data_IF_383311526257
#
_entry.id   IF_383311526257
#
_cell.length_a   1.000
_cell.length_b   1.000
_cell.length_c   1.000
_cell.angle_alpha   90.00
_cell.angle_beta   90.00
_cell.angle_gamma   90.00
#
_symmetry.space_group_name_H-M   'P 1'
#
loop_
_entity.id
_entity.type
_entity.pdbx_description
1 polymer ?
#
# COMPACT_ATOMS: atom_id res chain seq x y z
N UNK A 1 11.41 54.50 -12.24
CA UNK A 1 10.70 54.50 -13.34
C UNK A 1 11.27 53.76 -14.59
N UNK A 2 11.47 52.97 -15.09
CA UNK A 2 10.91 51.87 -16.05
C UNK A 2 11.65 50.52 -16.09
N UNK A 3 10.94 49.49 -15.65
CA UNK A 3 11.23 48.04 -16.04
C UNK A 3 11.82 47.82 -17.39
N UNK A 4 12.46 46.67 -18.38
CA UNK A 4 11.99 45.81 -18.07
C UNK A 4 13.27 44.59 -18.90
N UNK A 5 13.43 43.40 -18.53
CA UNK A 5 14.18 42.02 -18.70
C UNK A 5 14.36 41.87 -20.18
N UNK A 6 15.10 41.12 -20.73
CA UNK A 6 15.74 39.56 -21.18
C UNK A 6 16.44 38.66 -21.49
N UNK A 7 16.55 37.52 -21.05
CA UNK A 7 17.01 37.02 -21.63
C UNK A 7 17.51 36.08 -22.84
N UNK A 8 18.60 35.31 -22.83
CA UNK A 8 19.28 34.17 -23.54
C UNK A 8 20.75 33.53 -23.68
N UNK A 9 21.47 32.64 -22.80
CA UNK A 9 20.96 31.08 -23.16
C UNK A 9 22.85 30.97 -24.17
N UNK A 10 23.72 30.23 -23.17
CA UNK A 10 23.80 28.96 -23.77
C UNK A 10 25.12 28.46 -22.41
N UNK A 11 24.77 27.19 -22.30
CA UNK A 11 25.04 25.63 -23.09
C UNK A 11 25.59 24.80 -22.46
N UNK A 12 24.39 23.70 -22.07
CA UNK A 12 25.41 22.41 -21.98
C UNK A 12 25.58 21.87 -20.58
N UNK A 13 24.31 20.66 -20.27
CA UNK A 13 24.73 19.56 -19.70
C UNK A 13 25.29 19.29 -18.90
N UNK A 14 24.32 18.73 -17.03
CA UNK A 14 24.84 17.56 -16.71
C UNK A 14 22.98 16.76 -16.05
N UNK A 15 23.34 15.84 -16.67
CA UNK A 15 22.54 14.76 -16.30
C UNK A 15 22.16 14.76 -14.53
N UNK A 16 20.94 14.97 -14.10
CA UNK A 16 21.02 14.85 -12.72
C UNK A 16 21.19 13.43 -12.13
N UNK A 17 22.32 13.76 -11.33
CA UNK A 17 22.29 12.51 -10.72
C UNK A 17 21.28 11.73 -10.08
N UNK A 18 21.65 9.97 -10.90
CA UNK A 18 20.50 9.34 -9.92
C UNK A 18 21.15 9.46 -8.46
N UNK A 19 20.09 9.93 -7.57
CA UNK A 19 20.35 10.14 -5.91
C UNK A 19 21.07 8.36 -5.63
N UNK A 20 21.78 8.38 -5.50
CA UNK A 20 22.65 6.70 -4.87
C UNK A 20 21.49 6.96 -3.35
N UNK A 21 20.71 6.24 -3.21
CA UNK A 21 20.12 5.98 -2.33
C UNK A 21 20.83 5.33 -1.60
N UNK A 22 20.92 5.53 0.02
CA UNK A 22 21.56 4.79 1.04
C UNK A 22 21.01 3.82 1.06
N UNK A 23 21.74 2.51 0.65
CA UNK A 23 21.04 0.73 1.14
C UNK A 23 20.15 0.75 2.55
N UNK A 24 19.15 0.86 2.52
CA UNK A 24 18.29 1.03 3.91
C UNK A 24 17.75 -0.27 3.72
N UNK A 25 17.38 -0.81 5.20
CA UNK A 25 16.28 -1.84 5.61
C UNK A 25 15.17 -1.44 5.26
N UNK A 26 14.14 -2.53 4.97
CA UNK A 26 13.04 -2.43 4.14
C UNK A 26 12.34 -2.36 5.59
N UNK A 27 11.33 -1.01 6.32
CA UNK A 27 11.18 -0.64 7.11
C UNK A 27 9.17 -0.55 7.01
N UNK A 28 8.39 -0.87 7.59
CA UNK A 28 6.70 -0.94 7.51
C UNK A 28 6.13 -0.37 9.19
N UNK A 29 5.50 0.52 8.78
CA UNK A 29 4.75 0.66 10.41
C UNK A 29 3.42 1.11 9.77
N UNK A 30 2.52 0.71 11.14
CA UNK A 30 1.14 0.76 10.60
C UNK A 30 0.66 1.63 11.70
N UNK A 31 -0.61 2.82 11.17
CA UNK A 31 -1.36 3.31 12.70
C UNK A 31 -3.14 3.36 12.34
N UNK A 32 -3.73 2.65 13.56
CA UNK A 32 -5.08 2.83 13.72
C UNK A 32 -5.87 4.23 13.44
N UNK A 33 -5.71 4.67 12.80
CA UNK A 33 -6.69 6.13 12.86
C UNK A 33 -8.34 5.93 13.49
N UNK A 34 -8.72 4.66 13.49
CA UNK A 34 -10.12 4.57 14.29
C UNK A 34 -10.01 3.36 14.08
N UNK A 35 -11.43 2.43 14.68
CA UNK A 35 -11.82 1.25 14.68
C UNK A 35 -12.13 0.65 13.24
N UNK A 36 -12.57 1.45 12.08
CA UNK A 36 -12.50 1.18 10.92
C UNK A 36 -11.84 1.48 9.69
N UNK A 37 -10.32 2.43 9.91
CA UNK A 37 -9.38 2.89 9.50
C UNK A 37 -7.84 2.38 9.65
N UNK A 38 -7.23 2.09 9.06
CA UNK A 38 -6.13 1.71 9.49
C UNK A 38 -5.01 2.85 8.18
N UNK A 39 -4.47 3.30 8.21
CA UNK A 39 -3.17 3.82 7.51
C UNK A 39 -1.72 3.06 8.14
N UNK A 40 -1.30 2.70 6.60
CA UNK A 40 0.20 1.98 6.30
C UNK A 40 0.84 3.13 5.58
N UNK A 41 2.65 2.82 6.34
CA UNK A 41 3.66 3.83 5.86
C UNK A 41 4.92 2.38 5.56
N UNK A 42 5.34 2.39 4.20
CA UNK A 42 6.59 1.29 4.23
C UNK A 42 7.61 2.55 3.69
N UNK A 43 8.99 1.94 3.77
CA UNK A 43 9.99 2.28 2.83
C UNK A 43 10.93 1.19 2.53
N UNK A 44 10.97 0.99 1.31
CA UNK A 44 11.14 -0.04 0.58
C UNK A 44 12.74 -0.22 0.50
N UNK A 45 13.66 -0.45 0.74
CA UNK A 45 14.71 -1.13 0.42
C UNK A 45 16.19 0.20 -0.36
N UNK A 46 14.99 -0.07 -1.31
CA UNK A 46 15.43 1.50 -2.25
C UNK A 46 14.91 2.44 -2.11
N UNK A 47 14.65 3.12 -1.14
CA UNK A 47 13.76 4.56 -0.65
C UNK A 47 12.72 4.42 -0.96
N UNK A 48 12.04 3.67 -1.72
CA UNK A 48 10.56 4.14 -2.41
C UNK A 48 9.47 4.56 -1.22
N UNK A 49 9.41 5.26 -1.13
CA UNK A 49 8.08 5.47 -0.05
C UNK A 49 6.48 5.01 -0.31
N UNK A 50 5.80 4.65 0.73
CA UNK A 50 4.39 3.81 0.21
C UNK A 50 3.44 4.30 1.12
N UNK A 51 2.53 4.91 1.30
CA UNK A 51 1.55 5.55 2.27
C UNK A 51 0.21 4.75 1.84
N UNK A 52 -0.15 3.70 2.18
CA UNK A 52 -1.88 3.49 1.95
C UNK A 52 -2.63 3.21 3.41
N UNK A 53 -4.16 4.12 2.64
CA UNK A 53 -5.11 3.66 3.81
C UNK A 53 -6.23 2.35 3.18
N UNK A 54 -6.51 1.81 4.36
CA UNK A 54 -7.40 0.77 4.54
C UNK A 54 -8.65 1.45 4.79
N UNK A 55 -9.62 1.21 4.64
CA UNK A 55 -11.12 1.20 5.17
C UNK A 55 -11.68 -0.02 5.52
N UNK A 56 -12.52 -0.05 6.80
CA UNK A 56 -12.81 -1.78 6.80
C UNK A 56 -14.49 -1.53 6.31
N UNK A 57 -14.61 -2.82 5.57
CA UNK A 57 -15.36 -2.80 4.57
C UNK A 57 -17.15 -2.77 4.77
N UNK A 58 -17.39 -3.06 6.08
CA UNK A 58 -18.72 -3.49 6.95
C UNK A 58 -18.45 -4.59 7.01
N UNK A 59 -19.53 -5.20 8.50
CA UNK A 59 -19.20 -6.49 8.66
C UNK A 59 -19.34 -7.78 7.40
N UNK A 60 -20.84 -7.75 7.00
CA UNK A 60 -21.11 -8.61 5.86
C UNK A 60 -19.14 -9.00 4.95
N UNK A 61 -19.07 -7.88 4.76
CA UNK A 61 -17.81 -7.82 3.75
C UNK A 61 -16.61 -8.80 4.56
N UNK A 62 -16.45 -8.11 5.85
CA UNK A 62 -15.28 -8.55 6.44
C UNK A 62 -15.50 -9.99 6.85
N UNK A 63 -16.66 -10.35 7.17
CA UNK A 63 -16.84 -12.01 7.26
C UNK A 63 -16.69 -12.68 5.99
N UNK A 64 -17.19 -12.33 4.61
CA UNK A 64 -16.76 -12.87 3.54
C UNK A 64 -15.94 -13.12 3.29
N UNK A 65 -14.96 -11.65 3.21
CA UNK A 65 -13.67 -12.02 3.26
C UNK A 65 -12.39 -12.67 4.17
N UNK A 66 -12.98 -12.95 5.10
CA UNK A 66 -12.47 -13.74 6.42
C UNK A 66 -12.95 -15.16 6.04
N UNK A 67 -14.10 -15.22 5.54
CA UNK A 67 -14.24 -17.17 5.14
C UNK A 67 -13.91 -17.57 3.85
N UNK A 68 -13.26 -16.48 3.24
CA UNK A 68 -12.21 -16.78 2.19
C UNK A 68 -10.99 -17.70 2.43
N UNK A 69 -10.18 -16.83 4.10
CA UNK A 69 -9.18 -16.71 3.86
C UNK A 69 -9.15 -18.84 4.50
N UNK A 70 -10.22 -19.31 4.66
CA UNK A 70 -10.32 -20.70 5.65
C UNK A 70 -11.04 -21.53 4.35
N UNK A 71 -10.30 -21.62 3.03
CA UNK A 71 -10.77 -21.98 2.07
C UNK A 71 -10.76 -24.11 2.21
N UNK A 72 -11.94 -24.57 2.09
CA UNK A 72 -11.89 -26.44 2.68
C UNK A 72 -12.06 -26.94 0.71
N UNK A 73 -10.46 -27.08 0.39
CA UNK A 73 -10.69 -27.94 -0.57
C UNK A 73 -10.78 -29.64 -0.63
N UNK A 74 -11.33 -30.42 -0.80
CA UNK A 74 -11.60 -31.50 -0.54
C UNK A 74 -11.23 -31.86 0.73
N UNK A 75 -12.01 -31.48 1.40
CA UNK A 75 -11.75 -32.00 2.89
C UNK A 75 -10.60 -31.33 3.49
N UNK A 76 -9.05 -30.52 2.96
CA UNK A 76 -8.19 -30.40 3.24
C UNK A 76 -8.20 -28.65 3.71
N UNK A 77 -8.09 -28.23 4.59
CA UNK A 77 -7.79 -26.90 4.99
C UNK A 77 -6.41 -26.28 4.18
N UNK A 78 -7.15 -25.56 2.61
CA UNK A 78 -5.64 -25.33 2.21
C UNK A 78 -5.53 -23.60 2.32
N UNK A 79 -4.28 -23.07 2.54
CA UNK A 79 -3.71 -22.39 2.44
C UNK A 79 -4.76 -21.12 1.58
N UNK A 80 -5.43 -19.87 2.19
CA UNK A 80 -5.66 -18.82 1.48
C UNK A 80 -5.82 -19.03 -0.20
N UNK A 81 -7.12 -19.17 -0.85
CA UNK A 81 -6.72 -18.77 -2.05
C UNK A 81 -6.68 -17.77 -2.61
N UNK A 82 -5.89 -17.43 -4.29
CA UNK A 82 -5.82 -16.34 -4.90
C UNK A 82 -6.94 -15.38 -4.88
N UNK A 83 -7.89 -15.75 -4.89
CA UNK A 83 -9.43 -14.66 -4.60
C UNK A 83 -9.23 -13.94 -3.22
N UNK A 84 -8.95 -14.73 -2.28
CA UNK A 84 -9.09 -13.68 -0.68
C UNK A 84 -8.20 -12.66 -0.94
N UNK A 85 -6.91 -12.51 -1.42
CA UNK A 85 -5.87 -11.67 -1.97
C UNK A 85 -6.28 -10.58 -2.40
N UNK A 86 -7.31 -11.16 -3.85
CA UNK A 86 -7.70 -9.82 -4.84
C UNK A 86 -9.11 -9.51 -3.91
N UNK A 87 -9.65 -9.57 -2.81
CA UNK A 87 -11.00 -9.43 -2.08
C UNK A 87 -10.34 -8.30 -0.87
N UNK A 88 -8.87 -8.21 -0.32
CA UNK A 88 -7.76 -7.52 -0.01
C UNK A 88 -8.00 -6.28 -0.41
N UNK A 89 -7.38 -6.48 -1.44
CA UNK A 89 -6.88 -5.51 -2.69
C UNK A 89 -8.35 -4.63 -2.81
N UNK A 90 -9.20 -4.38 -2.71
CA UNK A 90 -10.83 -3.73 -2.86
C UNK A 90 -11.04 -3.15 -1.56
N UNK A 91 -10.02 -3.63 -0.56
CA UNK A 91 -9.90 -2.62 1.01
C UNK A 91 -9.04 -1.23 1.15
N UNK A 92 -7.85 -1.32 0.45
CA UNK A 92 -7.09 -0.45 -0.05
C UNK A 92 -7.95 0.45 -0.87
N UNK A 93 -7.10 2.10 -0.30
CA UNK A 93 -7.29 3.25 -1.06
C UNK A 93 -5.90 3.57 -2.05
N UNK A 94 -6.36 4.50 -2.50
CA UNK A 94 -5.01 4.74 -3.42
C UNK A 94 -3.43 5.01 -2.79
N UNK A 95 -2.66 4.32 -3.08
CA UNK A 95 -1.73 4.71 -2.46
C UNK A 95 -0.77 5.91 -2.62
N UNK A 96 0.12 6.50 -1.84
CA UNK A 96 0.93 7.72 -2.55
C UNK A 96 2.30 7.03 -2.79
N UNK A 97 3.05 6.81 -3.48
CA UNK A 97 4.04 6.70 -3.50
C UNK A 97 4.93 7.61 -3.88
N UNK A 98 6.29 7.86 -2.99
CA UNK A 98 7.07 8.74 -3.56
C UNK A 98 6.41 10.25 -3.03
N UNK A 99 5.72 10.47 -1.85
CA UNK A 99 4.73 11.56 -2.08
C UNK A 99 3.55 11.95 -2.80
N UNK A 100 3.55 11.35 -3.98
CA UNK A 100 2.84 11.50 -5.42
C UNK A 100 1.45 10.18 -5.48
N UNK A 101 0.21 10.77 -5.10
CA UNK A 101 -0.91 10.28 -5.09
C UNK A 101 -0.71 9.29 -6.59
N UNK A 102 -0.59 8.10 -6.20
CA UNK A 102 -0.63 7.25 -7.51
C UNK A 102 -2.03 7.07 -7.98
N UNK A 103 -1.96 7.19 -9.37
CA UNK A 103 -3.42 6.54 -10.30
C UNK A 103 -3.83 4.88 -10.02
N UNK A 104 -2.54 4.31 -9.62
CA UNK A 104 -2.67 3.04 -9.42
C UNK A 104 -3.42 2.35 -8.21
N UNK A 105 -3.95 1.27 -8.33
CA UNK A 105 -4.64 1.22 -7.51
C UNK A 105 -3.95 -0.41 -6.20
N UNK A 106 -3.79 -0.75 -5.42
CA UNK A 106 -3.10 -1.72 -4.92
C UNK A 106 -3.80 -3.15 -5.51
N UNK A 107 -3.26 -3.50 -6.66
CA UNK A 107 -3.29 -5.04 -6.96
C UNK A 107 -2.20 -5.54 -7.32
N UNK A 108 -2.11 -6.92 -8.22
CA UNK A 108 -1.13 -7.83 -8.63
C UNK A 108 0.33 -6.87 -9.53
N UNK A 109 -0.53 -6.07 -10.22
CA UNK A 109 0.60 -5.01 -11.18
C UNK A 109 1.46 -4.00 -9.86
N UNK A 110 0.31 -3.67 -8.99
CA UNK A 110 1.38 -2.54 -8.36
C UNK A 110 2.12 -3.90 -7.62
N UNK A 111 1.87 -4.64 -7.12
CA UNK A 111 2.71 -5.35 -6.67
C UNK A 111 4.24 -5.98 -7.26
N UNK A 112 3.97 -6.26 -8.60
CA UNK A 112 4.82 -6.41 -9.16
C UNK A 112 5.86 -5.62 -9.83
N UNK A 113 5.99 -3.89 -9.12
CA UNK A 113 6.60 -3.11 -9.46
C UNK A 113 7.33 -2.73 -8.02
N UNK A 114 6.82 -3.03 -6.92
CA UNK A 114 7.18 -3.51 -5.45
C UNK A 114 7.87 -4.98 -4.79
N UNK A 115 8.39 -4.81 -3.44
CA UNK A 115 9.25 -5.62 -3.35
C UNK A 115 8.56 -6.52 -2.76
N UNK A 116 8.44 -8.17 -2.31
CA UNK A 116 7.14 -8.88 -1.98
C UNK A 116 6.86 -8.79 -0.28
N UNK A 117 7.97 -7.94 0.31
CA UNK A 117 7.87 -7.82 1.69
C UNK A 117 7.11 -6.77 1.46
N UNK A 118 6.95 -6.09 0.64
CA UNK A 118 5.52 -5.24 0.74
C UNK A 118 4.66 -5.49 0.33
N UNK A 119 4.44 -6.43 -0.36
CA UNK A 119 2.94 -7.50 -0.48
C UNK A 119 2.92 -8.59 0.61
N UNK A 120 3.71 -9.02 1.21
CA UNK A 120 3.39 -9.81 2.45
C UNK A 120 2.94 -9.11 4.01
N UNK A 121 3.70 -7.90 4.19
CA UNK A 121 3.28 -6.62 5.55
C UNK A 121 2.09 -6.74 4.63
N UNK A 122 1.54 -5.87 3.66
CA UNK A 122 0.10 -5.21 3.12
C UNK A 122 -1.19 -6.35 3.52
N UNK A 123 -0.78 -7.51 3.00
CA UNK A 123 -2.15 -8.67 3.05
C UNK A 123 -1.77 -9.24 4.44
N UNK A 124 -0.77 -9.31 5.30
CA UNK A 124 -0.69 -9.62 6.59
C UNK A 124 -1.41 -8.58 7.88
N UNK A 125 -1.15 -7.55 7.66
CA UNK A 125 -1.50 -6.25 8.46
C UNK A 125 -3.04 -6.23 7.94
N UNK A 126 -3.22 -6.57 7.03
CA UNK A 126 -4.34 -5.92 6.51
C UNK A 126 -5.53 -6.96 6.91
N UNK A 127 -5.63 -8.44 6.74
CA UNK A 127 -6.08 -9.51 7.18
C UNK A 127 -5.78 -9.35 8.72
N UNK A 128 -5.40 -9.29 9.72
CA UNK A 128 -5.11 -8.61 11.05
C UNK A 128 -6.15 -7.18 11.28
N UNK A 129 -6.09 -6.89 10.32
CA UNK A 129 -7.22 -5.79 10.64
C UNK A 129 -8.61 -5.59 10.86
N UNK A 130 -8.67 -6.31 9.35
CA UNK A 130 -10.07 -7.48 9.54
C UNK A 130 -10.74 -8.20 10.27
N UNK A 131 -9.45 -9.24 10.30
CA UNK A 131 -9.90 -9.92 12.45
C UNK A 131 -10.53 -9.54 13.40
N UNK A 132 -10.06 -8.33 13.28
CA UNK A 132 -10.61 -7.53 14.67
C UNK A 132 -11.84 -7.46 14.66
N UNK A 133 -12.50 -7.78 16.11
CA UNK A 133 -14.31 -7.44 15.98
C UNK A 133 -13.80 -6.08 16.20
N UNK A 134 -14.71 -5.24 15.29
CA UNK A 134 -14.79 -4.20 15.08
C UNK A 134 -16.02 -3.88 16.70
N UNK A 135 -15.45 -2.82 17.24
CA UNK A 135 -16.57 -2.43 19.07
C UNK A 135 -17.16 -1.61 17.84
N UNK A 136 -18.81 -2.86 17.81
CA UNK A 136 -19.44 -2.20 17.67
C UNK A 136 -20.65 -1.38 18.32
N UNK A 137 -20.14 -1.03 19.37
CA UNK A 137 -21.06 -0.29 21.20
C UNK A 137 -19.75 0.50 21.94
N UNK A 138 -19.94 1.95 21.15
CA UNK A 138 -20.51 2.59 22.28
C UNK A 138 -20.94 3.90 22.09
#
# INVERSE_FOLDING_TARGET
MTETATKEQAKATKATPKEEVEPQEWEGSYTDLSNIQRSFKITESDGTTIDVKVKWPGKQTAENIEAMTMAVVDGVQRLTPGDFHKALFQVFGKPVVNGKTSKAVINADFFEQHEDKTYDYLMEKTDSFLSRTPDTDK
#
